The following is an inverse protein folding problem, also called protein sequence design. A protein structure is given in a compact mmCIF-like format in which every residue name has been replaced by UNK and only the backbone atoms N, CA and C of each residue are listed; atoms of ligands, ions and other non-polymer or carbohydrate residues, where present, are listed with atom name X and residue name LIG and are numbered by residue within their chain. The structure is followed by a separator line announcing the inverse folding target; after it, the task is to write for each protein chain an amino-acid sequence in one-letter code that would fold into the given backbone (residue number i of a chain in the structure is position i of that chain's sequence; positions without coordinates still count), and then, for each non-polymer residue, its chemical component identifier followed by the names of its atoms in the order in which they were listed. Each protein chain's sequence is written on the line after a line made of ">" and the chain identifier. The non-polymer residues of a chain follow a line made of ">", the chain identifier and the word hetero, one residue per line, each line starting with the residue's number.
data_IF_469343270885
#
_entry.id   IF_469343270885
#
_cell.length_a   1.000
_cell.length_b   1.000
_cell.length_c   1.000
_cell.angle_alpha   90.00
_cell.angle_beta   90.00
_cell.angle_gamma   90.00
#
_symmetry.space_group_name_H-M   'P 1'
#
loop_
_entity.id
_entity.type
_entity.pdbx_description
1 polymer ?
#
# COMPACT_ATOMS: atom_id res chain seq x y z
N UNK A 1 22.14 -14.33 7.47
CA UNK A 1 22.79 -13.38 6.55
C UNK A 1 22.30 -12.91 5.72
N UNK A 2 21.73 -12.97 4.44
CA UNK A 2 21.21 -12.28 3.25
C UNK A 2 19.91 -11.37 4.06
N UNK A 3 19.30 -11.88 4.69
CA UNK A 3 17.94 -11.01 5.44
C UNK A 3 18.36 -10.06 6.37
N UNK A 4 19.79 -10.40 7.24
CA UNK A 4 19.97 -8.84 8.37
C UNK A 4 20.79 -7.93 7.00
N UNK A 5 21.26 -8.11 6.13
CA UNK A 5 21.92 -7.43 4.93
C UNK A 5 20.76 -6.60 4.10
N UNK A 6 19.86 -7.26 4.33
CA UNK A 6 18.27 -6.52 3.40
C UNK A 6 17.72 -5.68 4.48
N UNK A 7 17.69 -5.92 5.84
CA UNK A 7 17.08 -4.96 6.92
C UNK A 7 18.24 -3.86 7.10
N UNK A 8 19.14 -4.25 7.25
CA UNK A 8 20.40 -3.30 7.44
C UNK A 8 20.19 -1.83 6.54
N UNK A 9 20.20 -2.57 4.83
CA UNK A 9 19.20 -1.44 4.14
C UNK A 9 18.62 -0.62 4.22
N UNK A 10 17.17 -1.28 4.84
CA UNK A 10 16.07 -1.08 4.67
C UNK A 10 15.70 0.31 5.79
N UNK A 11 16.32 -0.15 7.15
CA UNK A 11 16.59 0.79 8.28
C UNK A 11 18.04 1.76 8.05
N UNK A 12 18.58 1.60 6.73
CA UNK A 12 19.86 2.62 6.71
C UNK A 12 21.12 2.67 7.84
N UNK A 13 20.99 1.39 7.99
CA UNK A 13 22.59 1.12 8.70
C UNK A 13 23.55 0.55 8.07
N UNK A 14 24.71 0.54 8.95
CA UNK A 14 26.37 -0.18 8.22
C UNK A 14 25.67 -1.26 8.27
N UNK A 15 26.13 -2.08 6.80
CA UNK A 15 26.29 -3.81 6.44
C UNK A 15 26.85 -4.51 7.85
N UNK A 16 27.92 -3.86 8.96
CA UNK A 16 28.16 -4.89 9.91
C UNK A 16 27.29 -4.37 11.31
N UNK A 17 26.61 -4.10 11.23
CA UNK A 17 25.37 -3.80 12.53
C UNK A 17 24.66 -4.95 12.48
N UNK A 18 24.71 -5.57 13.98
CA UNK A 18 24.25 -6.51 14.28
C UNK A 18 22.77 -6.26 14.81
N UNK A 19 21.19 -6.44 14.11
CA UNK A 19 20.27 -5.76 14.51
C UNK A 19 19.61 -7.17 15.29
N UNK A 20 20.07 -6.91 16.40
CA UNK A 20 18.40 -8.28 17.45
C UNK A 20 16.83 -7.92 17.41
N UNK A 21 16.41 -8.41 16.84
CA UNK A 21 15.06 -8.52 16.81
C UNK A 21 14.11 -8.99 18.02
N UNK A 22 13.37 -8.23 18.85
CA UNK A 22 12.60 -8.69 20.27
C UNK A 22 11.31 -8.71 19.74
N UNK A 23 10.58 -10.07 20.06
CA UNK A 23 9.14 -9.66 19.48
C UNK A 23 8.66 -9.38 20.52
N UNK A 24 7.16 -8.24 20.76
CA UNK A 24 6.84 -7.55 21.83
C UNK A 24 5.56 -8.72 21.95
N UNK A 25 5.35 -9.92 23.01
CA UNK A 25 4.69 -10.77 22.58
C UNK A 25 3.46 -10.60 23.29
N UNK A 26 3.62 -9.06 23.97
CA UNK A 26 2.34 -9.00 24.76
C UNK A 26 1.42 -7.98 23.85
N UNK A 27 1.72 -7.58 23.10
CA UNK A 27 0.81 -7.18 21.85
C UNK A 27 -0.47 -8.60 21.48
N UNK A 28 0.25 -9.53 21.27
CA UNK A 28 -0.64 -10.90 20.96
C UNK A 28 -1.50 -10.85 21.48
N UNK A 29 -1.07 -10.91 22.83
CA UNK A 29 -2.26 -11.33 24.28
C UNK A 29 -3.31 -10.31 24.25
N UNK A 30 -3.01 -8.53 23.76
CA UNK A 30 -4.03 -8.07 23.63
C UNK A 30 -4.70 -7.34 22.15
N UNK A 31 -4.33 -8.61 21.47
CA UNK A 31 -4.86 -8.48 20.28
C UNK A 31 -6.49 -8.62 20.13
N UNK A 32 -7.94 -8.08 20.65
CA UNK A 32 -8.65 -8.02 20.59
C UNK A 32 -9.73 -7.45 19.25
N UNK A 33 -10.06 -8.46 18.73
CA UNK A 33 -10.45 -8.10 17.02
C UNK A 33 -11.74 -7.48 17.05
N UNK A 34 -12.73 -8.19 18.50
CA UNK A 34 -13.83 -6.90 18.51
C UNK A 34 -13.63 -5.25 18.60
N UNK A 35 -12.72 -4.77 18.87
CA UNK A 35 -12.44 -3.24 18.76
C UNK A 35 -12.05 -2.91 17.55
N UNK A 36 -11.48 -3.82 16.58
CA UNK A 36 -11.59 -3.45 14.90
C UNK A 36 -12.69 -3.11 14.29
N UNK A 37 -13.36 -2.46 13.94
CA UNK A 37 -14.84 -1.97 13.18
C UNK A 37 -14.19 -1.93 11.66
N UNK A 38 -14.78 -2.89 11.11
CA UNK A 38 -14.39 -3.44 9.80
C UNK A 38 -15.14 -1.49 8.77
N UNK A 39 -16.12 -1.52 9.42
CA UNK A 39 -16.27 0.14 9.07
C UNK A 39 -15.06 1.27 8.96
N UNK A 40 -14.97 1.30 10.24
CA UNK A 40 -13.51 2.38 10.51
C UNK A 40 -12.70 1.97 9.40
N UNK A 41 -11.83 0.60 9.63
CA UNK A 41 -10.95 0.43 8.54
C UNK A 41 -11.21 0.80 6.91
N UNK A 42 -12.67 0.66 6.70
CA UNK A 42 -13.11 0.96 5.73
C UNK A 42 -13.10 2.64 5.22
N UNK A 43 -13.42 3.28 6.41
CA UNK A 43 -13.16 5.04 6.36
C UNK A 43 -12.02 5.14 6.00
N UNK A 44 -10.60 4.65 6.63
CA UNK A 44 -9.19 4.73 6.48
C UNK A 44 -9.02 4.81 5.10
N UNK A 45 -9.45 3.75 4.47
CA UNK A 45 -8.98 2.95 3.16
C UNK A 45 -9.47 4.19 1.99
N UNK A 46 -10.43 4.72 2.37
CA UNK A 46 -10.91 5.61 1.10
C UNK A 46 -9.83 6.96 1.17
N UNK A 47 -9.34 7.26 2.53
CA UNK A 47 -8.13 8.44 2.67
C UNK A 47 -6.92 8.46 1.90
N UNK A 48 -6.55 6.96 1.70
CA UNK A 48 -5.39 6.34 0.76
C UNK A 48 -5.01 7.31 -0.40
N UNK A 49 -3.68 7.38 -0.48
CA UNK A 49 -3.52 8.61 -1.29
C UNK A 49 -3.53 8.46 -2.59
N UNK A 50 -3.57 7.00 -2.84
CA UNK A 50 -3.67 6.34 -4.69
C UNK A 50 -5.30 6.66 -5.04
N UNK A 51 -6.39 6.44 -4.04
CA UNK A 51 -7.99 6.99 -4.18
C UNK A 51 -7.50 8.09 -4.28
N UNK A 52 -7.21 9.16 -3.44
CA UNK A 52 -7.04 10.49 -4.08
C UNK A 52 -6.48 10.99 -5.25
N UNK A 53 -5.28 9.84 -5.82
CA UNK A 53 -5.22 10.30 -7.56
C UNK A 53 -5.62 10.12 -8.20
N UNK A 54 -6.68 9.03 -7.83
CA UNK A 54 -7.61 8.82 -8.98
C UNK A 54 -8.33 9.22 -8.93
N UNK A 55 -9.28 10.12 -7.56
CA UNK A 55 -9.81 10.97 -7.86
C UNK A 55 -9.68 11.96 -8.60
N UNK A 56 -7.95 12.35 -8.37
CA UNK A 56 -8.01 13.99 -9.13
C UNK A 56 -7.64 13.68 -10.57
N UNK A 57 -6.99 12.97 -10.99
CA UNK A 57 -7.04 12.46 -12.22
C UNK A 57 -8.86 12.61 -13.11
N UNK A 58 -9.96 12.09 -12.68
CA UNK A 58 -11.25 12.16 -12.94
C UNK A 58 -11.09 13.83 -13.41
N UNK A 59 -10.86 14.57 -12.08
CA UNK A 59 -11.08 16.11 -11.96
C UNK A 59 -10.04 16.56 -12.83
N UNK A 60 -8.86 16.21 -13.39
CA UNK A 60 -7.96 17.00 -14.11
C UNK A 60 -8.50 16.35 -15.59
N UNK A 61 -8.73 15.44 -15.77
CA UNK A 61 -10.13 15.30 -17.02
C UNK A 61 -10.86 15.80 -17.29
N UNK A 62 -11.71 16.24 -16.65
CA UNK A 62 -13.12 16.83 -16.35
C UNK A 62 -12.47 18.67 -17.06
N UNK A 63 -11.49 18.98 -16.39
CA UNK A 63 -10.87 20.36 -16.42
C UNK A 63 -10.19 20.19 -17.80
N UNK A 64 -9.08 19.18 -18.28
CA UNK A 64 -9.20 19.11 -19.70
C UNK A 64 -9.77 19.66 -20.76
N UNK A 65 -11.23 18.42 -20.72
CA UNK A 65 -12.53 19.26 -21.43
C UNK A 65 -12.83 20.00 -21.53
N UNK A 66 -13.00 21.19 -20.43
CA UNK A 66 -13.37 22.60 -20.00
C UNK A 66 -12.66 23.04 -20.93
N UNK A 67 -10.78 22.84 -21.16
CA UNK A 67 -9.86 23.39 -21.81
C UNK A 67 -10.31 23.07 -23.41
N UNK A 68 -10.49 22.17 -23.48
CA UNK A 68 -10.84 22.04 -25.48
C UNK A 68 -11.93 22.39 -25.36
N UNK A 69 -13.00 22.52 -25.01
CA UNK A 69 -14.34 23.27 -25.07
C UNK A 69 -13.19 24.91 -25.66
N UNK A 70 -13.01 25.31 -24.45
CA UNK A 70 -12.81 26.93 -24.80
C UNK A 70 -11.96 27.07 -26.21
N UNK A 71 -11.00 26.19 -26.99
CA UNK A 71 -10.30 25.95 -27.75
C UNK A 71 -11.19 27.07 -29.12
N UNK A 72 -12.16 25.90 -29.01
CA UNK A 72 -14.00 25.40 -30.00
C UNK A 72 -13.94 27.14 -30.10
N UNK A 73 -14.43 28.23 -28.99
CA UNK A 73 -14.21 29.82 -29.57
C UNK A 73 -13.36 30.34 -29.59
N UNK A 74 -13.77 31.52 -30.61
CA UNK A 74 -12.76 32.46 -31.56
C UNK A 74 -12.26 33.00 -30.03
N UNK A 75 -10.90 33.12 -30.54
CA UNK A 75 -9.56 33.72 -29.76
C UNK A 75 -9.58 35.29 -30.20
N UNK A 76 -10.11 36.52 -28.70
CA UNK A 76 -9.56 37.39 -29.21
C UNK A 76 -8.01 37.73 -29.02
N UNK A 77 -7.71 39.12 -29.78
CA UNK A 77 -6.12 39.44 -28.98
C UNK A 77 -6.09 40.71 -29.70
N UNK A 78 -5.74 41.78 -28.62
CA UNK A 78 -4.97 42.90 -28.66
C UNK A 78 -3.38 43.24 -28.69
N UNK A 79 -3.25 43.40 -29.80
CA UNK A 79 -1.44 43.52 -29.90
C UNK A 79 -1.40 45.12 -29.71
N UNK A 80 -0.12 45.82 -29.12
CA UNK A 80 0.09 47.10 -29.05
C UNK A 80 1.85 47.20 -29.58
N UNK A 81 1.96 47.83 -30.67
CA UNK A 81 3.26 47.96 -31.29
C UNK A 81 3.50 49.30 -30.54
N UNK A 82 5.12 49.80 -30.19
CA UNK A 82 5.96 50.67 -29.96
C UNK A 82 6.71 50.49 -30.42
N UNK A 83 7.52 51.20 -31.73
CA UNK A 83 8.40 51.00 -32.15
C UNK A 83 9.04 52.89 -32.44
N UNK A 84 10.45 53.25 -31.60
CA UNK A 84 11.20 54.13 -31.46
C UNK A 84 11.62 54.69 -32.46
N UNK A 85 12.07 53.77 -33.69
CA UNK A 85 13.97 54.21 -34.60
C UNK A 85 12.56 53.81 -35.93
N UNK A 86 11.28 53.95 -36.35
CA UNK A 86 11.21 53.27 -37.33
C UNK A 86 11.63 53.93 -38.87
N UNK A 87 11.67 52.88 -39.68
CA UNK A 87 12.29 53.43 -40.93
C UNK A 87 11.53 54.70 -41.73
N UNK A 88 10.06 55.25 -41.33
CA UNK A 88 9.86 56.41 -41.43
C UNK A 88 9.31 56.99 -40.87
N UNK A 89 9.04 56.67 -39.45
CA UNK A 89 8.04 57.74 -38.43
C UNK A 89 9.09 57.49 -37.38
N UNK A 90 9.39 58.01 -36.63
CA UNK A 90 10.02 57.86 -35.39
C UNK A 90 8.94 58.38 -34.29
N UNK A 91 8.92 57.11 -33.39
CA UNK A 91 8.04 57.22 -32.07
C UNK A 91 6.65 56.84 -32.69
N UNK A 92 6.66 55.60 -33.35
CA UNK A 92 5.62 54.64 -34.13
C UNK A 92 5.04 54.11 -33.13
N UNK A 93 3.44 54.53 -33.25
CA UNK A 93 2.65 53.58 -32.20
C UNK A 93 1.57 52.95 -33.12
N UNK A 94 1.18 51.81 -32.81
CA UNK A 94 0.22 51.42 -33.41
C UNK A 94 -0.43 50.14 -32.59
N UNK A 95 -2.01 50.21 -32.75
CA UNK A 95 -2.80 49.57 -32.19
C UNK A 95 -3.37 48.10 -32.71
N UNK A 96 -3.31 47.28 -32.70
CA UNK A 96 -4.41 46.10 -33.19
C UNK A 96 -5.24 45.07 -32.83
N UNK A 97 -6.44 44.90 -33.39
CA UNK A 97 -7.65 43.76 -32.81
C UNK A 97 -7.64 43.01 -33.84
N UNK A 98 -6.86 41.54 -33.40
CA UNK A 98 -7.27 40.29 -34.69
C UNK A 98 -8.01 39.49 -33.86
N UNK A 99 -9.08 38.74 -34.76
CA UNK A 99 -10.06 37.92 -33.98
C UNK A 99 -9.93 36.34 -34.72
N UNK A 100 -9.55 35.26 -34.18
CA UNK A 100 -9.16 34.41 -35.38
C UNK A 100 -11.02 33.14 -34.76
N UNK A 101 -11.26 32.88 -35.95
CA UNK A 101 -12.97 32.14 -36.01
C UNK A 101 -12.70 31.11 -36.47
N UNK A 102 -12.27 29.57 -35.66
CA UNK A 102 -12.63 28.52 -36.25
C UNK A 102 -14.08 28.07 -36.83
N UNK A 103 -14.00 28.20 -38.19
CA UNK A 103 -14.86 27.83 -39.17
C UNK A 103 -15.26 26.28 -39.41
N UNK A 104 -14.11 25.81 -40.14
CA UNK A 104 -14.30 24.25 -40.34
C UNK A 104 -13.66 23.66 -39.12
N UNK A 105 -12.72 23.85 -38.02
CA UNK A 105 -12.28 22.98 -37.64
C UNK A 105 -12.74 23.20 -35.82
N UNK A 106 -13.44 23.00 -35.27
CA UNK A 106 -14.00 23.80 -33.96
C UNK A 106 -13.31 22.73 -32.91
N UNK A 107 -12.22 22.19 -33.33
CA UNK A 107 -11.81 21.32 -32.02
C UNK A 107 -12.67 20.19 -31.61
N UNK A 108 -13.45 19.33 -32.10
CA UNK A 108 -13.99 18.57 -32.23
C UNK A 108 -14.01 17.21 -31.55
N UNK A 109 -12.55 16.89 -32.59
CA UNK A 109 -12.26 15.84 -32.21
C UNK A 109 -11.09 15.64 -30.91
N UNK A 110 -10.88 16.05 -30.60
CA UNK A 110 -10.35 16.52 -29.12
C UNK A 110 -11.40 16.90 -28.43
N UNK A 111 -12.42 16.89 -28.05
CA UNK A 111 -13.42 17.22 -27.40
C UNK A 111 -14.07 16.12 -27.17
N UNK A 112 -14.25 14.93 -28.58
CA UNK A 112 -14.25 13.70 -28.12
C UNK A 112 -14.01 12.71 -27.63
N UNK A 113 -12.53 13.35 -27.91
CA UNK A 113 -11.23 12.54 -27.34
C UNK A 113 -11.23 12.95 -25.56
N UNK A 114 -11.24 14.12 -25.25
CA UNK A 114 -11.63 14.43 -24.29
C UNK A 114 -12.72 13.69 -23.01
N UNK A 115 -14.13 13.98 -23.74
CA UNK A 115 -14.89 12.43 -22.64
C UNK A 115 -14.63 11.48 -23.11
N UNK A 116 -14.16 10.79 -23.70
CA UNK A 116 -13.89 9.27 -23.76
C UNK A 116 -12.32 9.10 -22.27
N UNK A 117 -11.65 10.52 -22.53
CA UNK A 117 -10.96 10.67 -21.45
C UNK A 117 -11.41 10.36 -19.87
N UNK A 118 -12.34 11.45 -20.13
CA UNK A 118 -13.05 11.00 -18.27
C UNK A 118 -14.02 9.81 -18.48
N UNK A 119 -14.33 9.15 -19.44
CA UNK A 119 -14.91 8.00 -19.01
C UNK A 119 -14.10 7.05 -18.62
N UNK A 120 -12.86 6.81 -19.17
CA UNK A 120 -11.58 6.01 -18.82
C UNK A 120 -11.20 6.72 -17.62
N UNK A 121 -10.94 7.16 -16.76
CA UNK A 121 -10.49 8.20 -15.80
C UNK A 121 -11.61 7.29 -15.14
N UNK A 122 -12.55 7.40 -15.00
CA UNK A 122 -14.01 7.20 -14.11
C UNK A 122 -14.16 5.64 -14.10
N UNK A 123 -13.83 4.62 -15.26
CA UNK A 123 -13.66 3.26 -14.68
C UNK A 123 -12.18 3.28 -14.06
N UNK A 124 -11.33 4.23 -14.21
CA UNK A 124 -10.03 3.37 -13.68
C UNK A 124 -9.86 3.52 -11.66
N UNK A 125 -10.67 4.68 -11.61
CA UNK A 125 -11.04 5.53 -10.39
C UNK A 125 -11.99 4.26 -9.60
N UNK A 126 -12.85 3.89 -10.33
CA UNK A 126 -14.00 2.64 -9.53
C UNK A 126 -13.35 1.35 -9.46
N UNK A 127 -12.12 1.04 -10.86
CA UNK A 127 -11.25 -0.21 -10.09
C UNK A 127 -10.54 -0.17 -9.32
N UNK A 128 -9.83 1.01 -8.89
CA UNK A 128 -9.19 1.23 -8.37
C UNK A 128 -9.71 1.33 -6.31
N UNK A 129 -10.79 1.77 -6.21
CA UNK A 129 -11.73 1.68 -5.19
C UNK A 129 -11.91 -0.02 -4.92
N UNK A 130 -12.86 -0.62 -5.86
CA UNK A 130 -13.43 -2.17 -6.07
C UNK A 130 -11.82 -3.02 -5.45
N UNK A 131 -10.75 -2.55 -5.93
CA UNK A 131 -9.20 -2.99 -5.69
C UNK A 131 -9.18 -3.10 -4.18
N UNK A 132 -8.77 -1.90 -3.95
CA UNK A 132 -8.69 -1.18 -2.06
C UNK A 132 -9.86 -1.77 -1.43
N UNK A 133 -11.17 -2.11 -1.89
CA UNK A 133 -12.22 -2.78 -0.98
C UNK A 133 -11.88 -4.09 -0.55
N UNK A 134 -11.25 -4.78 -2.34
CA UNK A 134 -11.19 -6.31 -2.11
C UNK A 134 -9.55 -6.19 -1.13
N UNK A 135 -8.55 -5.97 -1.34
CA UNK A 135 -7.49 -5.91 -0.24
C UNK A 135 -7.50 -5.72 1.23
N UNK A 136 -8.38 -4.79 1.38
CA UNK A 136 -8.84 -4.74 3.02
C UNK A 136 -9.85 -5.85 3.34
N UNK A 137 -10.44 -6.28 2.66
CA UNK A 137 -11.50 -7.76 2.83
C UNK A 137 -10.55 -8.61 3.10
N UNK A 138 -9.24 -9.03 2.16
CA UNK A 138 -8.25 -9.66 2.20
C UNK A 138 -7.67 -9.77 3.14
N UNK A 139 -6.60 -8.55 3.59
CA UNK A 139 -5.58 -8.16 4.92
C UNK A 139 -6.52 -8.87 6.32
N UNK A 140 -8.30 -8.31 5.98
CA UNK A 140 -9.16 -8.39 7.43
C UNK A 140 -9.29 -9.89 7.90
N UNK A 141 -9.52 -10.88 6.49
CA UNK A 141 -10.10 -11.75 6.63
C UNK A 141 -8.76 -12.85 7.38
N UNK A 142 -7.90 -12.91 6.53
CA UNK A 142 -5.99 -13.58 7.16
C UNK A 142 -5.93 -12.74 8.50
N UNK A 143 -5.59 -11.79 8.78
CA UNK A 143 -5.56 -11.33 10.11
C UNK A 143 -6.37 -12.21 11.35
N UNK A 144 -8.04 -12.22 10.63
CA UNK A 144 -8.84 -12.81 11.55
C UNK A 144 -8.64 -14.52 11.83
N UNK A 145 -8.33 -15.40 10.66
CA UNK A 145 -7.55 -16.44 10.57
C UNK A 145 -6.67 -16.91 11.46
N UNK A 146 -5.13 -15.89 10.83
CA UNK A 146 -4.14 -16.02 12.12
C UNK A 146 -4.46 -15.95 13.41
N UNK A 147 -5.37 -14.74 13.82
CA UNK A 147 -5.30 -14.88 15.56
C UNK A 147 -6.85 -15.66 16.05
N UNK A 148 -7.65 -16.57 15.00
CA UNK A 148 -7.97 -17.42 15.44
C UNK A 148 -7.38 -19.09 15.50
N UNK A 149 -6.36 -18.97 14.92
CA UNK A 149 -5.32 -19.74 15.20
C UNK A 149 -4.67 -19.94 16.10
N UNK A 150 -4.11 -18.56 16.51
CA UNK A 150 -3.04 -18.43 17.71
C UNK A 150 -3.93 -18.70 19.10
N UNK A 151 -4.97 -18.11 19.03
CA UNK A 151 -6.19 -18.06 20.31
C UNK A 151 -6.45 -19.79 20.46
N UNK A 152 -6.20 -20.58 19.63
CA UNK A 152 -7.09 -22.06 19.52
C UNK A 152 -5.80 -22.45 20.23
N UNK A 153 -4.14 -22.13 19.63
CA UNK A 153 -3.30 -23.06 20.04
C UNK A 153 -2.90 -22.57 21.40
N UNK A 154 -2.71 -23.99 22.29
CA UNK A 154 -2.65 -23.74 23.18
C UNK A 154 -0.86 -23.27 23.74
N UNK A 155 -0.27 -21.95 23.88
CA UNK A 155 0.65 -21.47 24.19
C UNK A 155 0.77 -22.17 25.71
N UNK A 156 0.78 -22.66 25.82
CA UNK A 156 1.23 -23.63 27.68
C UNK A 156 1.91 -24.67 27.20
N UNK A 157 1.82 -24.98 25.60
CA UNK A 157 2.65 -26.33 25.49
C UNK A 157 4.10 -25.78 25.45
N UNK A 158 4.45 -24.72 25.12
CA UNK A 158 6.11 -24.14 24.83
C UNK A 158 6.55 -24.88 26.21
N UNK A 159 5.88 -24.13 27.32
CA UNK A 159 6.74 -24.31 28.95
C UNK A 159 6.06 -25.65 28.93
N UNK A 160 5.60 -26.64 28.66
CA UNK A 160 5.56 -27.77 28.94
C UNK A 160 6.28 -29.08 27.95
N UNK A 161 6.30 -28.41 26.30
CA UNK A 161 7.64 -29.31 26.04
C UNK A 161 9.33 -28.90 26.31
N UNK A 162 9.60 -27.79 26.80
CA UNK A 162 10.90 -27.38 28.06
C UNK A 162 10.51 -28.21 29.19
N UNK A 163 9.61 -28.65 29.61
CA UNK A 163 9.58 -29.98 30.59
C UNK A 163 9.83 -31.34 30.34
N UNK A 164 9.50 -31.74 29.10
CA UNK A 164 9.00 -32.42 28.49
C UNK A 164 10.60 -33.17 27.85
N UNK A 165 11.35 -32.17 27.19
CA UNK A 165 12.38 -32.78 26.81
C UNK A 165 13.52 -32.21 27.49
N UNK A 166 13.47 -31.82 29.23
CA UNK A 166 14.16 -31.91 30.20
C UNK A 166 14.22 -33.62 30.47
N UNK A 167 12.87 -33.78 30.65
CA UNK A 167 12.34 -35.21 31.04
C UNK A 167 13.41 -36.25 30.11
N UNK A 168 13.27 -36.25 29.00
CA UNK A 168 13.74 -37.14 27.96
C UNK A 168 15.14 -36.75 27.82
N UNK A 169 15.72 -35.75 28.28
CA UNK A 169 17.09 -35.88 28.39
C UNK A 169 17.84 -36.79 29.46
N UNK A 170 16.97 -36.57 30.64
CA UNK A 170 16.73 -37.25 32.37
C UNK A 170 16.81 -38.75 31.64
N UNK A 171 15.96 -38.89 31.07
CA UNK A 171 15.82 -40.61 31.16
C UNK A 171 16.57 -40.99 29.40
N UNK A 172 17.39 -40.33 29.10
CA UNK A 172 18.28 -41.07 28.09
C UNK A 172 19.56 -40.87 28.72
N UNK A 173 19.81 -39.94 29.46
CA UNK A 173 21.24 -39.99 30.58
C UNK A 173 20.55 -41.31 31.62
N UNK A 174 19.52 -41.91 31.53
CA UNK A 174 19.61 -42.61 32.85
C UNK A 174 19.67 -43.78 32.01
N UNK A 175 19.53 -44.02 30.77
CA UNK A 175 19.65 -45.18 30.05
C UNK A 175 18.20 -46.00 29.81
N UNK A 176 16.96 -44.99 29.93
CA UNK A 176 15.41 -45.88 30.29
C UNK A 176 15.05 -45.51 28.52
N UNK A 177 15.51 -44.84 27.92
CA UNK A 177 15.19 -45.04 26.28
C UNK A 177 16.45 -44.89 25.64
N UNK A 178 16.20 -45.44 24.05
CA UNK A 178 17.07 -45.60 23.46
C UNK A 178 17.44 -44.19 22.57
N UNK A 179 18.53 -43.93 21.85
CA UNK A 179 19.05 -42.90 20.50
C UNK A 179 17.84 -42.65 20.13
N UNK A 180 17.66 -43.60 19.20
CA UNK A 180 16.83 -43.36 18.43
C UNK A 180 15.47 -42.89 18.96
N UNK A 181 14.79 -43.07 20.13
CA UNK A 181 13.70 -42.29 21.09
C UNK A 181 13.99 -41.22 21.27
N UNK A 182 15.49 -40.86 21.55
CA UNK A 182 15.87 -39.52 22.03
C UNK A 182 15.53 -38.67 20.81
N UNK A 183 16.23 -39.38 19.96
CA UNK A 183 16.15 -38.63 18.24
C UNK A 183 14.67 -38.07 17.65
N UNK A 184 13.71 -39.11 18.09
CA UNK A 184 12.21 -38.80 17.46
C UNK A 184 11.93 -37.68 18.50
N UNK A 185 11.69 -37.83 19.84
CA UNK A 185 11.58 -36.92 20.70
C UNK A 185 11.82 -35.75 20.18
N UNK A 186 13.11 -35.29 19.89
CA UNK A 186 13.19 -34.22 20.23
C UNK A 186 13.50 -33.75 18.70
N UNK A 187 13.40 -33.85 17.77
CA UNK A 187 13.01 -33.99 16.12
C UNK A 187 11.26 -33.37 16.25
N UNK A 188 10.65 -34.02 17.18
CA UNK A 188 9.06 -33.39 17.36
C UNK A 188 9.02 -32.57 18.16
N UNK A 189 9.91 -32.17 19.03
CA UNK A 189 9.73 -31.36 19.89
C UNK A 189 10.49 -29.79 19.32
N UNK A 190 11.79 -29.68 18.23
CA UNK A 190 12.00 -29.08 17.60
C UNK A 190 10.97 -28.09 16.39
N UNK A 191 10.44 -29.47 15.67
CA UNK A 191 9.36 -29.03 14.83
C UNK A 191 8.55 -27.80 15.64
N UNK A 192 7.88 -28.42 16.48
CA UNK A 192 6.86 -28.14 17.49
C UNK A 192 6.69 -26.65 17.54
N UNK A 193 8.24 -26.23 17.99
CA UNK A 193 8.77 -24.92 18.48
C UNK A 193 8.70 -24.51 17.04
N UNK A 194 9.12 -24.79 16.08
CA UNK A 194 8.98 -23.91 14.82
C UNK A 194 7.66 -23.80 14.27
N UNK A 195 6.90 -24.65 14.52
CA UNK A 195 5.35 -24.37 14.31
C UNK A 195 4.46 -23.65 15.49
N UNK A 196 5.41 -23.00 16.44
CA UNK A 196 4.92 -22.18 17.42
C UNK A 196 4.90 -20.87 17.11
N UNK A 197 6.59 -20.68 16.58
CA UNK A 197 6.77 -19.37 16.16
C UNK A 197 6.26 -18.80 14.84
N UNK A 198 5.94 -19.90 13.83
CA UNK A 198 5.65 -19.64 12.88
C UNK A 198 3.91 -19.02 12.59
N UNK A 199 3.46 -19.77 13.82
CA UNK A 199 1.89 -18.91 13.53
C UNK A 199 1.93 -17.82 14.63
N UNK A 200 3.09 -17.53 15.80
CA UNK A 200 3.11 -16.02 16.10
C UNK A 200 3.59 -14.93 15.01
N UNK A 201 4.34 -15.60 14.10
CA UNK A 201 4.87 -14.92 13.02
C UNK A 201 3.69 -13.91 11.70
N UNK A 202 2.95 -15.11 11.61
CA UNK A 202 1.79 -15.07 11.14
C UNK A 202 0.65 -14.09 11.34
N UNK A 203 0.41 -14.01 12.88
CA UNK A 203 -0.18 -12.70 13.43
C UNK A 203 0.23 -11.74 12.92
N UNK A 204 1.44 -11.13 13.10
CA UNK A 204 1.96 -10.01 12.87
C UNK A 204 2.35 -9.86 11.50
N UNK A 205 2.79 -10.85 10.43
CA UNK A 205 2.38 -10.17 9.25
C UNK A 205 1.20 -9.89 8.51
N UNK A 206 0.03 -10.62 9.01
CA UNK A 206 -1.35 -9.87 9.01
C UNK A 206 -1.53 -8.70 9.51
N UNK A 207 -1.44 -8.31 11.00
CA UNK A 207 -1.63 -6.87 11.52
C UNK A 207 -0.67 -5.59 10.36
N UNK A 208 0.56 -5.96 9.73
CA UNK A 208 1.44 -5.10 8.82
C UNK A 208 0.70 -5.10 7.89
N UNK A 209 0.23 -6.46 7.19
CA UNK A 209 -0.26 -6.71 6.08
C UNK A 209 -1.74 -5.51 5.95
N UNK A 210 -2.67 -5.59 7.37
CA UNK A 210 -3.76 -4.75 7.52
C UNK A 210 -2.94 -3.49 7.83
N UNK A 211 -2.34 -2.88 8.11
CA UNK A 211 -1.59 -1.27 8.38
C UNK A 211 -0.92 -1.32 7.36
N UNK A 212 -0.53 -1.61 6.01
CA UNK A 212 -0.22 -1.26 5.11
C UNK A 212 -1.19 -1.52 4.30
N UNK A 213 -2.43 -1.91 4.37
CA UNK A 213 -3.70 -1.92 3.28
C UNK A 213 -4.72 -0.74 3.83
N UNK A 214 -4.45 -0.14 4.88
CA UNK A 214 -4.98 0.93 4.91
C UNK A 214 -4.25 2.18 4.93
N UNK A 215 -2.71 2.39 4.53
CA UNK A 215 -2.33 3.54 4.45
C UNK A 215 -1.72 4.16 5.34
#
# INVERSE_FOLDING_TARGET
>A
CSSDLELNVLLNLPGDTAVKLSLDEEVLKQLDLSQLSFADLKAMVNERPDLKIARSTVSASRANLKLQKSMAFPEFSVKGNYDRAGNFINNYFAVGVSLSVPIFNRNQGNIKAARFSIQQAGAEQENAANRADMELYTAYASLEKAVQLYQSTNMDLERNFEKLITGVNENFTKRNISLLEFIDYYDSYKETCIQLHEIKKDVFLAMENLNTTIG
#
